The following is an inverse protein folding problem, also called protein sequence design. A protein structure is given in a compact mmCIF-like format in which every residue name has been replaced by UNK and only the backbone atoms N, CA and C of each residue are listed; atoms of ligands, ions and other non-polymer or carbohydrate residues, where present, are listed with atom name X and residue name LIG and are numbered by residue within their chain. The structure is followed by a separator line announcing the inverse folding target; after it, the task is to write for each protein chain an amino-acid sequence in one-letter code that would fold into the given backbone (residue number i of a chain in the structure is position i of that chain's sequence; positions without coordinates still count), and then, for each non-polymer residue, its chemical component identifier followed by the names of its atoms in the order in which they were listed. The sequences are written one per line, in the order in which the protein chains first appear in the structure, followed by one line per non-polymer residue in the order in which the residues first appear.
data_IF_883283283810
#
_entry.id   IF_883283283810
#
_cell.length_a   1.000
_cell.length_b   1.000
_cell.length_c   1.000
_cell.angle_alpha   90.00
_cell.angle_beta   90.00
_cell.angle_gamma   90.00
#
_symmetry.space_group_name_H-M   'P 1'
#
loop_
_entity.id
_entity.type
_entity.pdbx_description
1 polymer ?
#
# COMPACT_ATOMS: atom_id res chain seq x y z
N UNK A 1 -63.55 -2.87 -65.71
CA UNK A 1 -64.03 -1.17 -66.07
C UNK A 1 -64.10 -1.10 -67.31
N UNK A 2 -63.46 -1.93 -68.22
CA UNK A 2 -63.42 -1.61 -69.75
C UNK A 2 -63.80 -2.69 -70.81
N UNK A 3 -64.53 -3.55 -70.15
CA UNK A 3 -65.05 -4.78 -70.77
C UNK A 3 -67.03 -3.79 -71.26
N UNK A 4 -67.11 -3.42 -70.37
CA UNK A 4 -68.77 -2.24 -70.43
C UNK A 4 -68.86 -1.54 -71.29
N UNK A 5 -67.44 -0.74 -71.56
CA UNK A 5 -67.10 0.33 -73.07
C UNK A 5 -66.97 -0.14 -74.21
N UNK A 6 -66.30 -0.76 -74.06
CA UNK A 6 -66.25 -1.81 -75.49
C UNK A 6 -67.60 -2.46 -76.10
N UNK A 7 -68.32 -2.88 -75.00
CA UNK A 7 -69.68 -3.81 -75.15
C UNK A 7 -70.67 -2.45 -75.59
N UNK A 8 -70.57 -1.28 -74.97
CA UNK A 8 -72.26 0.26 -76.05
C UNK A 8 -71.61 0.74 -77.20
N UNK A 9 -69.95 1.03 -77.26
CA UNK A 9 -69.29 1.18 -78.67
C UNK A 9 -69.88 0.31 -79.95
N UNK A 10 -69.84 -1.13 -79.52
CA UNK A 10 -69.63 -2.10 -80.37
C UNK A 10 -71.24 -2.58 -80.92
N UNK A 11 -72.51 -2.27 -80.17
CA UNK A 11 -73.95 -2.04 -80.45
C UNK A 11 -73.95 -0.98 -80.90
N UNK A 12 -73.97 0.44 -81.13
CA UNK A 12 -73.55 1.52 -81.47
C UNK A 12 -73.74 1.64 -83.39
N UNK A 13 -72.51 0.91 -83.48
CA UNK A 13 -71.81 0.12 -84.74
C UNK A 13 -73.33 -0.46 -85.70
N UNK A 14 -73.22 -1.35 -85.02
CA UNK A 14 -74.67 -2.46 -85.10
C UNK A 14 -75.90 -1.68 -85.77
N UNK A 15 -76.23 -1.29 -84.42
CA UNK A 15 -77.31 0.43 -84.94
C UNK A 15 -76.97 1.65 -86.03
N UNK A 16 -76.24 1.78 -86.36
CA UNK A 16 -75.47 2.58 -87.01
C UNK A 16 -75.95 2.00 -88.58
N UNK A 17 -74.83 1.10 -88.72
CA UNK A 17 -75.10 0.23 -90.20
C UNK A 17 -76.34 -0.40 -90.07
N UNK A 18 -77.53 -0.41 -89.65
CA UNK A 18 -78.95 -0.68 -89.71
C UNK A 18 -79.98 0.25 -90.20
N UNK A 19 -79.46 1.59 -89.10
CA UNK A 19 -80.36 2.41 -89.43
C UNK A 19 -80.98 3.23 -90.95
N UNK A 20 -79.87 2.83 -91.72
CA UNK A 20 -79.95 3.26 -93.36
C UNK A 20 -80.34 2.30 -94.11
N UNK A 21 -80.65 1.19 -93.92
CA UNK A 21 -80.82 0.59 -94.89
C UNK A 21 -82.79 -0.34 -94.80
N UNK A 22 -82.91 -1.14 -95.92
CA UNK A 22 -84.17 -1.14 -96.08
C UNK A 22 -84.59 -2.38 -95.32
N UNK A 23 -86.08 -2.23 -94.67
CA UNK A 23 -86.24 -3.23 -93.69
C UNK A 23 -86.10 -4.75 -93.99
N UNK A 24 -85.93 -5.12 -94.93
CA UNK A 24 -85.98 -6.74 -95.82
C UNK A 24 -84.98 -6.87 -95.45
N UNK A 25 -83.51 -5.83 -95.84
CA UNK A 25 -82.26 -6.09 -95.56
C UNK A 25 -82.24 -6.95 -93.59
N UNK A 26 -82.62 -5.41 -92.88
CA UNK A 26 -82.77 -5.88 -91.11
C UNK A 26 -83.15 -7.03 -90.92
N UNK A 27 -84.20 -7.34 -91.75
CA UNK A 27 -84.95 -8.82 -91.51
C UNK A 27 -84.37 -9.84 -91.94
N UNK A 28 -83.60 -10.01 -93.09
CA UNK A 28 -82.71 -11.11 -93.59
C UNK A 28 -81.29 -11.60 -92.69
N UNK A 29 -80.90 -10.09 -91.74
CA UNK A 29 -79.95 -10.26 -90.84
C UNK A 29 -80.19 -10.20 -89.86
N UNK A 30 -81.01 -10.35 -88.68
CA UNK A 30 -81.70 -10.91 -88.30
C UNK A 30 -82.28 -12.56 -88.35
N UNK A 31 -82.70 -12.81 -89.32
CA UNK A 31 -82.94 -14.24 -89.74
C UNK A 31 -81.69 -14.94 -90.05
N UNK A 32 -80.49 -14.43 -90.29
CA UNK A 32 -79.41 -15.00 -90.42
C UNK A 32 -78.45 -15.51 -89.09
N UNK A 33 -78.65 -14.12 -88.16
CA UNK A 33 -78.33 -14.16 -86.65
C UNK A 33 -79.11 -15.55 -85.74
N UNK A 34 -80.09 -15.70 -86.07
CA UNK A 34 -80.54 -16.19 -85.55
C UNK A 34 -80.51 -18.29 -85.73
N UNK A 35 -80.71 -18.28 -87.29
CA UNK A 35 -79.96 -19.49 -87.56
C UNK A 35 -78.96 -20.06 -87.45
N UNK A 36 -78.04 -18.45 -87.12
CA UNK A 36 -76.41 -19.41 -86.78
C UNK A 36 -76.00 -19.75 -85.18
N UNK A 37 -77.16 -19.22 -84.37
CA UNK A 37 -76.72 -19.58 -82.92
C UNK A 37 -76.17 -18.06 -82.01
N UNK A 38 -75.96 -16.99 -83.22
CA UNK A 38 -75.18 -15.89 -83.09
C UNK A 38 -76.03 -15.05 -81.97
N UNK A 39 -75.04 -14.78 -81.19
CA UNK A 39 -76.21 -13.14 -79.74
C UNK A 39 -75.62 -12.45 -80.43
N UNK A 40 -77.11 -11.63 -80.83
CA UNK A 40 -77.12 -10.51 -81.64
C UNK A 40 -76.23 -9.05 -81.20
N UNK A 41 -75.95 -9.56 -79.64
CA UNK A 41 -75.14 -8.65 -79.19
C UNK A 41 -73.55 -8.97 -79.10
N UNK A 42 -73.18 -9.94 -79.47
CA UNK A 42 -71.69 -10.47 -79.33
C UNK A 42 -70.93 -9.43 -80.64
N UNK A 43 -70.01 -8.51 -80.51
CA UNK A 43 -69.44 -7.59 -81.26
C UNK A 43 -68.48 -8.65 -82.40
N UNK A 44 -68.29 -10.07 -82.33
CA UNK A 44 -68.11 -10.93 -83.13
C UNK A 44 -69.15 -11.43 -84.39
N UNK A 45 -70.65 -11.07 -84.19
CA UNK A 45 -71.44 -10.47 -85.08
C UNK A 45 -71.07 -10.11 -85.98
N UNK A 46 -70.94 -9.15 -85.90
CA UNK A 46 -70.90 -7.79 -87.28
C UNK A 46 -69.73 -8.17 -88.19
N UNK A 47 -68.68 -8.98 -87.68
CA UNK A 47 -67.42 -9.12 -88.68
C UNK A 47 -67.89 -10.23 -89.82
N UNK A 48 -68.58 -11.29 -89.43
CA UNK A 48 -69.26 -12.40 -90.66
C UNK A 48 -70.32 -11.65 -91.58
N UNK A 49 -70.70 -10.07 -90.66
CA UNK A 49 -72.07 -9.54 -91.31
C UNK A 49 -71.16 -8.40 -92.59
N UNK A 50 -70.10 -8.25 -92.05
CA UNK A 50 -69.05 -7.69 -93.20
C UNK A 50 -68.25 -8.61 -93.92
N UNK A 51 -68.37 -9.81 -93.62
CA UNK A 51 -66.92 -10.50 -94.54
C UNK A 51 -67.96 -11.47 -95.65
N UNK A 52 -68.96 -11.92 -95.11
CA UNK A 52 -70.15 -12.73 -95.72
C UNK A 52 -71.00 -11.74 -97.10
N UNK A 53 -70.74 -10.72 -97.19
CA UNK A 53 -71.08 -10.34 -98.52
C UNK A 53 -70.28 -8.85 -99.13
N UNK A 54 -69.07 -9.44 -98.37
CA UNK A 54 -67.76 -8.46 -98.96
C UNK A 54 -67.64 -8.69 -100.71
N UNK A 55 -67.74 -9.95 -100.90
CA UNK A 55 -68.09 -10.10 -102.25
C UNK A 55 -68.96 -9.60 -102.90
N UNK A 56 -70.05 -9.41 -102.71
CA UNK A 56 -71.29 -8.56 -103.44
C UNK A 56 -70.73 -7.09 -103.06
N UNK A 57 -70.62 -6.38 -102.14
CA UNK A 57 -70.19 -5.08 -101.72
C UNK A 57 -69.38 -4.43 -102.83
N UNK A 58 -67.86 -5.63 -103.02
CA UNK A 58 -66.89 -5.50 -103.45
C UNK A 58 -67.27 -5.35 -105.78
N UNK A 59 -68.27 -6.27 -105.79
CA UNK A 59 -68.59 -5.85 -106.88
C UNK A 59 -69.64 -4.64 -107.13
N UNK A 60 -69.89 -4.09 -106.12
CA UNK A 60 -70.88 -2.75 -106.06
C UNK A 60 -69.99 -1.97 -105.65
N UNK A 61 -69.10 -2.01 -104.98
CA UNK A 61 -68.63 -0.45 -104.82
C UNK A 61 -66.99 -0.68 -105.04
N UNK A 62 -66.24 -1.32 -105.79
CA UNK A 62 -64.74 -1.69 -105.96
C UNK A 62 -64.02 -0.82 -105.58
N UNK A 63 -63.45 0.34 -106.37
CA UNK A 63 -63.24 1.43 -106.29
C UNK A 63 -63.62 2.32 -104.68
N UNK A 64 -64.14 2.51 -104.47
CA UNK A 64 -65.12 3.00 -102.96
C UNK A 64 -64.01 2.35 -101.46
N UNK A 65 -64.23 0.82 -101.89
CA UNK A 65 -63.37 0.09 -100.85
C UNK A 65 -62.22 0.31 -100.84
N UNK A 66 -61.63 -0.25 -102.23
CA UNK A 66 -60.38 0.20 -102.21
C UNK A 66 -59.38 1.26 -101.96
N UNK A 67 -60.02 2.34 -101.82
CA UNK A 67 -60.17 3.75 -101.53
C UNK A 67 -59.63 3.85 -100.12
N UNK A 68 -60.46 3.49 -99.46
CA UNK A 68 -60.90 3.35 -98.13
C UNK A 68 -59.50 2.10 -97.43
N UNK A 69 -59.53 1.30 -97.74
CA UNK A 69 -58.76 0.11 -97.31
C UNK A 69 -57.20 0.51 -97.97
N UNK A 70 -57.20 1.50 -98.86
CA UNK A 70 -55.21 2.23 -99.14
C UNK A 70 -55.64 3.51 -97.95
N UNK A 71 -56.34 4.05 -97.59
CA UNK A 71 -56.32 4.87 -96.42
C UNK A 71 -56.42 4.77 -95.12
N UNK A 72 -56.67 3.50 -95.26
CA UNK A 72 -56.67 2.63 -93.78
C UNK A 72 -55.36 2.26 -93.74
N UNK A 73 -55.11 1.34 -94.61
CA UNK A 73 -53.34 0.94 -94.71
C UNK A 73 -52.46 2.28 -94.99
N UNK A 74 -52.68 3.38 -95.65
CA UNK A 74 -51.76 4.40 -95.26
C UNK A 74 -51.84 5.18 -93.87
N UNK A 75 -53.14 5.05 -93.39
CA UNK A 75 -53.12 5.57 -91.37
C UNK A 75 -52.41 4.54 -90.92
N UNK A 76 -52.32 3.03 -90.95
CA UNK A 76 -51.47 2.46 -90.41
C UNK A 76 -50.74 2.48 -90.04
N UNK A 77 -49.95 2.28 -91.22
CA UNK A 77 -48.74 2.45 -91.64
C UNK A 77 -47.76 4.13 -90.88
N UNK A 78 -48.44 4.92 -91.52
CA UNK A 78 -47.83 6.45 -90.66
C UNK A 78 -47.69 6.35 -89.02
N UNK A 79 -49.10 5.93 -88.25
CA UNK A 79 -49.10 5.16 -87.03
C UNK A 79 -47.76 3.94 -86.75
N UNK A 80 -47.81 3.82 -87.46
CA UNK A 80 -46.89 2.38 -87.16
C UNK A 80 -45.09 3.01 -87.23
N UNK A 81 -44.82 4.01 -88.09
CA UNK A 81 -43.91 4.57 -88.28
C UNK A 81 -43.37 5.65 -87.35
N UNK A 82 -44.32 6.38 -86.58
CA UNK A 82 -44.67 7.35 -85.36
C UNK A 82 -44.49 5.85 -83.81
N UNK A 83 -44.94 5.16 -84.37
CA UNK A 83 -44.60 3.96 -82.81
C UNK A 83 -43.28 3.73 -83.07
N UNK A 84 -42.99 3.41 -84.20
CA UNK A 84 -41.53 2.50 -84.27
C UNK A 84 -40.35 3.86 -83.77
N UNK A 85 -41.00 5.35 -84.50
CA UNK A 85 -39.77 6.51 -83.86
C UNK A 85 -39.64 6.79 -82.40
N UNK A 86 -41.17 6.47 -81.66
CA UNK A 86 -41.21 6.65 -80.36
C UNK A 86 -40.53 5.06 -79.68
N UNK A 87 -40.71 3.89 -80.14
CA UNK A 87 -39.88 3.18 -79.57
C UNK A 87 -38.54 3.29 -79.69
N UNK A 88 -37.74 3.70 -80.62
CA UNK A 88 -36.59 4.15 -80.86
C UNK A 88 -36.05 4.98 -79.73
N UNK A 89 -36.34 6.22 -79.93
CA UNK A 89 -36.11 6.94 -78.87
C UNK A 89 -36.42 6.58 -77.50
N UNK A 90 -37.38 5.86 -76.79
CA UNK A 90 -37.20 5.35 -75.44
C UNK A 90 -36.64 4.40 -75.30
N UNK A 91 -35.58 3.35 -76.23
CA UNK A 91 -34.33 2.48 -75.90
C UNK A 91 -33.58 3.47 -76.18
N UNK A 92 -33.30 4.37 -76.78
CA UNK A 92 -32.14 5.26 -76.40
C UNK A 92 -31.52 5.90 -75.59
N UNK A 93 -32.85 6.50 -74.93
CA UNK A 93 -33.18 6.75 -73.30
C UNK A 93 -32.68 5.92 -72.34
N UNK A 94 -33.24 4.85 -72.70
CA UNK A 94 -32.89 3.46 -71.66
C UNK A 94 -31.49 3.32 -71.54
N UNK A 95 -30.87 3.67 -72.67
CA UNK A 95 -29.38 2.80 -72.87
C UNK A 95 -28.46 4.52 -71.79
N UNK A 96 -28.96 5.05 -72.86
CA UNK A 96 -28.10 6.33 -71.93
C UNK A 96 -28.55 6.62 -70.35
N UNK A 97 -29.69 6.09 -69.71
CA UNK A 97 -29.91 6.34 -68.36
C UNK A 97 -28.91 4.88 -67.80
N UNK A 98 -28.74 3.90 -68.53
CA UNK A 98 -28.07 2.75 -67.99
C UNK A 98 -26.55 3.29 -68.00
N UNK A 99 -25.98 3.80 -69.08
CA UNK A 99 -24.78 4.58 -68.76
C UNK A 99 -24.60 5.45 -68.09
N UNK A 100 -25.69 6.45 -67.33
CA UNK A 100 -25.37 7.45 -66.07
C UNK A 100 -25.52 6.83 -65.13
N UNK A 101 -26.30 5.67 -64.73
CA UNK A 101 -26.28 4.81 -63.69
C UNK A 101 -24.99 3.98 -63.53
N UNK A 102 -24.10 3.52 -64.63
CA UNK A 102 -22.90 2.72 -64.02
C UNK A 102 -21.72 4.05 -64.32
N UNK A 103 -22.19 5.43 -64.44
CA UNK A 103 -21.11 6.46 -64.02
C UNK A 103 -21.29 7.08 -62.83
N UNK A 104 -22.66 7.00 -62.12
CA UNK A 104 -22.58 7.04 -60.46
C UNK A 104 -21.69 6.52 -59.86
N UNK A 105 -22.61 4.99 -60.08
CA UNK A 105 -22.31 3.95 -59.64
C UNK A 105 -20.46 3.66 -59.71
N UNK A 106 -19.49 3.84 -60.70
CA UNK A 106 -18.51 4.11 -60.66
C UNK A 106 -17.62 5.24 -59.74
N UNK A 107 -18.07 6.39 -59.72
CA UNK A 107 -18.26 7.42 -59.06
C UNK A 107 -18.21 7.40 -57.88
N UNK A 108 -19.46 6.64 -57.17
CA UNK A 108 -19.84 6.04 -55.78
C UNK A 108 -18.95 4.74 -55.22
N UNK A 109 -18.09 3.96 -56.32
CA UNK A 109 -16.98 3.56 -55.89
C UNK A 109 -15.73 4.40 -55.22
N UNK A 110 -15.22 5.22 -56.33
CA UNK A 110 -14.13 5.70 -55.70
C UNK A 110 -14.10 6.59 -54.78
N UNK A 111 -15.53 7.27 -54.30
CA UNK A 111 -15.56 7.58 -53.14
C UNK A 111 -15.21 6.46 -52.04
N UNK A 112 -15.88 5.74 -52.06
CA UNK A 112 -15.90 4.48 -51.55
C UNK A 112 -14.61 4.44 -51.35
N UNK A 113 -13.82 4.01 -51.91
CA UNK A 113 -12.04 3.67 -51.89
C UNK A 113 -11.34 4.85 -50.94
N UNK A 114 -11.63 5.93 -51.38
CA UNK A 114 -10.86 7.10 -50.70
C UNK A 114 -11.19 7.33 -49.69
N UNK A 115 -12.49 7.08 -49.25
CA UNK A 115 -13.05 7.00 -47.67
C UNK A 115 -12.18 6.20 -46.57
N UNK A 116 -12.45 4.98 -47.22
CA UNK A 116 -11.82 3.76 -46.76
C UNK A 116 -10.26 3.76 -46.50
N UNK A 117 -9.79 4.21 -47.33
CA UNK A 117 -7.93 4.66 -47.26
C UNK A 117 -7.85 5.69 -45.98
N UNK A 118 -8.15 6.79 -46.10
CA UNK A 118 -8.42 7.76 -45.53
C UNK A 118 -8.44 7.22 -43.90
N UNK A 119 -10.03 6.12 -43.52
CA UNK A 119 -10.10 6.23 -42.47
C UNK A 119 -8.88 5.06 -42.13
N UNK A 120 -8.29 3.99 -42.71
CA UNK A 120 -7.01 3.34 -42.15
C UNK A 120 -5.92 3.72 -42.34
N UNK A 121 -5.88 5.29 -42.98
CA UNK A 121 -4.58 6.17 -42.52
C UNK A 121 -4.97 6.60 -40.95
N UNK A 122 -6.02 7.23 -40.74
CA UNK A 122 -6.34 8.46 -39.58
C UNK A 122 -6.02 7.15 -38.30
N UNK A 123 -7.15 5.72 -38.52
CA UNK A 123 -6.72 4.66 -37.58
C UNK A 123 -5.33 4.36 -37.47
N UNK A 124 -4.44 4.31 -38.40
CA UNK A 124 -2.88 4.17 -37.84
C UNK A 124 -2.28 5.22 -37.85
N UNK A 125 -2.29 6.36 -37.85
CA UNK A 125 -2.09 7.35 -36.98
C UNK A 125 -2.37 7.49 -35.37
N UNK A 126 -3.69 7.57 -35.49
CA UNK A 126 -4.18 7.46 -33.74
C UNK A 126 -3.63 6.19 -33.20
N UNK A 127 -3.61 5.27 -33.77
CA UNK A 127 -2.78 3.93 -33.09
C UNK A 127 -1.21 4.48 -32.81
N UNK A 128 -0.44 5.17 -33.73
CA UNK A 128 0.78 5.25 -33.42
C UNK A 128 1.07 6.38 -32.11
N UNK A 129 0.44 7.18 -32.13
CA UNK A 129 0.11 8.59 -31.12
C UNK A 129 -0.24 7.60 -29.95
N UNK A 130 -1.24 7.01 -29.96
CA UNK A 130 -1.57 6.32 -28.34
C UNK A 130 -0.76 5.40 -28.28
N UNK A 131 0.47 4.87 -28.94
CA UNK A 131 1.22 4.12 -28.55
C UNK A 131 2.72 4.37 -27.96
N UNK A 132 2.90 6.04 -28.88
CA UNK A 132 4.11 7.00 -28.08
C UNK A 132 3.46 7.38 -26.48
N UNK A 133 2.65 7.84 -26.86
CA UNK A 133 1.74 8.37 -25.44
C UNK A 133 2.22 7.08 -23.93
N UNK A 134 1.14 5.83 -24.35
CA UNK A 134 1.74 4.68 -23.39
C UNK A 134 3.36 4.65 -23.07
N UNK A 135 4.06 4.88 -24.47
CA UNK A 135 5.69 4.46 -24.01
C UNK A 135 6.06 5.91 -23.37
N UNK A 136 5.82 7.05 -22.90
CA UNK A 136 6.36 8.24 -22.94
C UNK A 136 5.25 7.98 -21.37
N UNK A 137 4.56 7.44 -21.04
CA UNK A 137 3.99 7.06 -19.88
C UNK A 137 4.79 6.24 -19.40
N UNK A 138 5.15 4.63 -19.45
CA UNK A 138 5.45 3.85 -18.93
C UNK A 138 6.87 4.75 -18.44
N UNK A 139 7.79 5.45 -19.15
CA UNK A 139 8.76 6.06 -18.99
C UNK A 139 8.93 6.87 -18.33
N UNK A 140 8.16 7.69 -17.64
CA UNK A 140 7.92 8.30 -16.58
C UNK A 140 7.41 8.05 -15.32
N UNK A 141 6.75 7.02 -15.34
CA UNK A 141 6.46 6.64 -14.36
C UNK A 141 7.86 5.60 -13.53
N UNK A 142 8.58 4.79 -14.71
CA UNK A 142 9.79 4.41 -14.11
C UNK A 142 10.75 5.25 -13.87
N UNK A 143 10.94 6.06 -14.43
CA UNK A 143 11.46 7.57 -13.53
C UNK A 143 11.24 8.18 -12.10
N UNK A 144 10.22 8.02 -12.24
CA UNK A 144 9.53 8.93 -10.98
C UNK A 144 9.61 7.52 -9.77
N UNK A 145 9.43 5.97 -10.08
CA UNK A 145 9.81 4.89 -9.03
C UNK A 145 11.13 4.73 -8.92
N UNK A 146 12.22 5.07 -9.93
CA UNK A 146 13.77 5.02 -9.26
C UNK A 146 14.08 6.44 -8.97
N UNK A 147 13.45 8.05 -8.64
CA UNK A 147 13.71 8.38 -8.06
C UNK A 147 13.05 8.42 -6.10
N UNK A 148 11.71 8.18 -6.48
CA UNK A 148 11.38 7.99 -4.95
C UNK A 148 12.53 6.52 -4.19
N UNK A 149 12.99 5.64 -4.97
CA UNK A 149 13.51 4.35 -4.17
C UNK A 149 14.90 5.28 -3.85
N UNK A 150 15.39 6.23 -4.62
CA UNK A 150 16.68 6.96 -4.27
C UNK A 150 16.35 7.84 -3.13
N UNK A 151 15.15 8.71 -2.92
CA UNK A 151 14.86 9.34 -1.74
C UNK A 151 14.52 8.71 -0.47
N UNK A 152 14.22 7.41 -0.80
CA UNK A 152 14.01 6.60 0.67
C UNK A 152 14.99 5.59 0.92
N UNK A 153 16.16 5.46 0.54
CA UNK A 153 17.65 5.21 0.77
C UNK A 153 17.97 6.07 1.40
N UNK A 154 18.10 7.25 0.47
CA UNK A 154 18.85 8.56 1.40
C UNK A 154 18.32 8.99 2.52
N UNK A 155 16.67 8.80 2.51
CA UNK A 155 16.05 8.80 3.96
C UNK A 155 16.69 7.97 5.04
N UNK A 156 16.73 6.42 4.85
CA UNK A 156 16.43 5.04 5.53
C UNK A 156 18.30 5.89 6.05
N UNK A 157 18.95 5.84 5.02
CA UNK A 157 20.61 6.04 5.43
C UNK A 157 20.78 7.51 6.63
N UNK A 158 19.93 8.41 6.29
CA UNK A 158 19.78 9.81 6.92
C UNK A 158 19.52 9.23 8.77
N UNK A 159 18.73 8.52 8.95
CA UNK A 159 17.67 7.97 10.27
C UNK A 159 18.60 7.23 10.58
N UNK A 160 19.48 5.81 9.93
CA UNK A 160 20.49 4.98 10.26
C UNK A 160 21.67 6.13 10.81
N UNK A 161 21.95 7.12 10.26
CA UNK A 161 23.64 8.23 11.04
C UNK A 161 22.72 8.52 12.20
N UNK A 162 21.38 8.74 12.08
CA UNK A 162 21.48 9.81 13.13
C UNK A 162 20.98 8.78 14.26
N UNK A 163 20.31 7.42 14.27
CA UNK A 163 20.09 6.60 15.62
C UNK A 163 20.96 6.24 15.61
N UNK A 164 22.89 6.09 15.30
CA UNK A 164 23.70 5.58 15.35
C UNK A 164 24.64 7.16 15.88
N UNK A 165 24.63 7.76 15.77
CA UNK A 165 24.65 9.19 16.71
C UNK A 165 24.45 9.73 17.98
N UNK A 166 23.12 9.24 18.42
CA UNK A 166 21.93 9.46 19.51
C UNK A 166 22.43 8.21 20.00
N UNK A 167 22.68 6.88 20.09
CA UNK A 167 23.38 6.05 20.51
C UNK A 167 24.75 6.12 21.04
N UNK A 168 25.70 6.57 20.16
CA UNK A 168 26.77 6.85 20.66
C UNK A 168 26.92 8.57 21.90
N UNK A 169 25.98 9.19 21.72
CA UNK A 169 25.79 10.10 22.64
C UNK A 169 24.97 9.50 24.09
N UNK A 170 24.38 8.72 23.84
CA UNK A 170 23.68 7.95 25.15
C UNK A 170 24.43 7.04 25.87
N UNK A 171 25.52 6.23 25.13
CA UNK A 171 26.44 5.60 25.17
C UNK A 171 27.35 6.30 25.86
N UNK A 172 28.03 7.44 25.78
CA UNK A 172 29.01 8.24 26.56
C UNK A 172 27.94 9.02 27.60
N UNK A 173 26.85 9.68 27.48
CA UNK A 173 26.37 10.33 28.84
C UNK A 173 25.85 8.92 29.82
N UNK A 174 25.92 7.73 29.71
CA UNK A 174 25.60 6.56 30.60
C UNK A 174 27.32 6.27 31.15
N UNK A 175 28.31 6.21 30.76
CA UNK A 175 29.78 5.97 30.84
C UNK A 175 30.21 7.08 31.76
N UNK A 176 29.96 8.41 31.49
CA UNK A 176 29.97 9.51 32.60
C UNK A 176 28.97 9.05 33.77
N UNK A 177 27.52 8.73 33.55
CA UNK A 177 27.15 8.57 35.22
C UNK A 177 27.46 7.59 35.85
N UNK A 178 27.75 6.34 35.09
CA UNK A 178 28.20 5.52 35.89
C UNK A 178 29.82 5.84 36.55
N UNK A 179 30.68 6.44 35.77
CA UNK A 179 31.89 7.03 36.25
C UNK A 179 31.62 8.03 38.17
N UNK A 180 30.27 9.16 37.41
CA UNK A 180 30.53 9.67 38.64
C UNK A 180 29.59 9.09 40.07
N UNK A 181 28.97 7.86 39.20
CA UNK A 181 28.09 6.83 40.89
C UNK A 181 29.08 5.89 41.27
N UNK A 182 30.42 5.54 40.54
CA UNK A 182 31.43 4.82 41.14
C UNK A 182 32.48 5.76 41.54
N UNK A 183 32.82 6.82 41.22
CA UNK A 183 34.06 7.77 42.02
C UNK A 183 32.77 8.38 43.43
N UNK A 184 31.24 8.66 43.51
CA UNK A 184 30.81 9.33 44.41
C UNK A 184 30.61 7.70 45.52
N UNK A 185 30.84 6.33 44.98
CA UNK A 185 30.49 5.15 46.16
C UNK A 185 31.99 4.81 46.78
N UNK A 186 32.87 5.15 46.07
CA UNK A 186 34.18 4.98 45.93
C UNK A 186 34.54 6.67 47.68
N UNK A 187 34.25 7.49 47.16
CA UNK A 187 34.27 8.30 47.84
C UNK A 187 33.67 7.95 49.58
N UNK A 188 32.40 7.69 49.73
CA UNK A 188 31.85 7.72 50.08
C UNK A 188 32.30 6.17 51.36
N UNK A 189 32.80 5.32 50.69
CA UNK A 189 33.49 4.02 51.55
C UNK A 189 35.01 4.50 51.76
N UNK A 190 35.74 5.30 51.28
CA UNK A 190 36.86 5.94 51.79
C UNK A 190 36.21 6.57 53.27
N UNK A 191 35.26 7.38 53.37
CA UNK A 191 34.88 8.16 53.99
C UNK A 191 34.75 7.32 55.42
N UNK A 192 33.84 6.53 55.14
CA UNK A 192 33.38 5.24 56.10
C UNK A 192 34.34 4.36 56.87
N UNK A 193 35.24 4.06 55.81
CA UNK A 193 36.68 3.72 56.37
C UNK A 193 37.38 4.75 56.98
N UNK A 194 37.95 5.73 56.75
CA UNK A 194 38.12 6.57 57.51
C UNK A 194 37.66 6.66 58.99
N UNK A 195 35.97 7.12 59.02
CA UNK A 195 35.52 7.04 60.08
C UNK A 195 35.32 5.69 60.99
N UNK A 196 35.62 4.60 60.53
CA UNK A 196 36.17 3.42 61.14
C UNK A 196 37.39 2.93 61.67
N UNK A 197 38.31 3.41 60.83
CA UNK A 197 39.72 3.26 61.22
C UNK A 197 40.05 4.67 62.66
N UNK A 198 38.84 5.97 62.49
CA UNK A 198 39.42 6.98 63.78
C UNK A 198 38.46 6.06 64.95
N UNK A 199 37.82 5.26 64.96
CA UNK A 199 36.91 4.38 66.23
C UNK A 199 37.63 3.76 66.76
N UNK A 200 38.30 2.83 65.72
CA UNK A 200 39.50 1.53 66.11
C UNK A 200 40.28 1.96 66.59
N UNK A 201 41.64 3.40 66.25
CA UNK A 201 42.16 4.10 66.91
C UNK A 201 41.78 4.77 68.14
N UNK A 202 40.50 5.42 68.36
CA UNK A 202 40.09 5.66 69.19
C UNK A 202 40.16 4.16 70.96
N UNK A 203 39.10 3.41 70.47
CA UNK A 203 39.82 2.27 71.02
C UNK A 203 41.37 1.83 71.29
N UNK A 204 41.97 1.21 70.59
CA UNK A 204 43.18 1.23 70.52
C UNK A 204 43.46 2.43 71.68
N UNK A 205 43.48 3.58 71.71
CA UNK A 205 44.32 4.14 72.44
C UNK A 205 43.62 4.58 73.86
N UNK A 206 42.23 4.29 73.95
CA UNK A 206 41.82 3.86 75.46
C UNK A 206 41.73 2.53 76.19
N UNK A 207 42.21 1.66 75.09
CA UNK A 207 43.06 0.42 75.87
C UNK A 207 43.82 0.38 76.04
N UNK A 208 45.35 1.37 75.40
CA UNK A 208 46.19 1.85 75.62
C UNK A 208 46.33 2.50 76.76
N UNK A 209 45.67 3.29 77.24
CA UNK A 209 45.83 4.42 78.27
C UNK A 209 44.89 3.71 80.09
N UNK A 210 44.19 2.46 79.51
CA UNK A 210 44.09 1.37 80.93
C UNK A 210 45.22 0.64 81.01
N UNK A 211 45.53 0.20 80.42
CA UNK A 211 47.06 -0.65 80.49
C UNK A 211 48.01 0.16 81.09
N UNK A 212 48.08 0.95 80.60
CA UNK A 212 49.27 2.09 81.68
C UNK A 212 48.71 2.84 82.54
N UNK A 213 47.37 2.88 83.11
CA UNK A 213 46.81 3.24 84.41
C UNK A 213 47.00 2.18 84.95
N UNK A 214 47.33 1.04 85.12
CA UNK A 214 47.48 -0.31 85.52
C UNK A 214 48.66 -0.26 86.09
N UNK A 215 49.51 -0.26 84.62
CA UNK A 215 51.22 -0.12 84.88
C UNK A 215 51.53 0.67 86.03
N UNK A 216 51.29 2.11 86.01
CA UNK A 216 51.51 3.20 86.90
C UNK A 216 51.06 2.77 87.94
N UNK A 217 49.79 2.45 88.64
CA UNK A 217 49.71 1.49 89.99
C UNK A 217 50.36 0.59 90.37
N UNK A 218 50.70 -0.26 89.23
CA UNK A 218 51.41 -1.09 89.63
C UNK A 218 52.32 -1.00 90.33
N UNK A 219 53.49 -0.06 89.28
CA UNK A 219 54.39 0.64 89.89
C UNK A 219 54.50 1.80 91.03
N UNK A 220 53.50 2.29 91.29
CA UNK A 220 53.12 3.18 92.64
C UNK A 220 53.30 1.99 93.71
N UNK A 221 52.47 0.82 93.92
CA UNK A 221 52.33 -0.13 94.56
C UNK A 221 53.67 -0.91 95.06
N UNK A 222 54.37 -1.27 94.26
CA UNK A 222 55.89 -1.31 93.96
C UNK A 222 56.52 -0.71 94.52
N UNK A 223 56.43 0.31 94.52
CA UNK A 223 57.81 1.47 94.97
C UNK A 223 57.27 1.63 96.16
N UNK A 224 55.86 1.51 97.02
CA UNK A 224 55.38 1.97 98.87
C UNK A 224 55.66 0.44 99.09
N UNK A 225 55.52 -0.21 98.56
CA UNK A 225 56.15 -1.84 99.26
C UNK A 225 58.05 -1.78 99.71
N UNK A 226 58.57 -1.09 98.27
CA UNK A 226 59.93 -1.08 98.52
C UNK A 226 60.35 0.19 99.48
N UNK A 227 59.77 1.23 100.24
CA UNK A 227 59.79 2.17 100.96
C UNK A 227 59.24 1.61 102.06
N UNK A 228 58.24 0.79 102.00
CA UNK A 228 58.30 0.41 103.36
C UNK A 228 59.01 -1.05 103.88
N UNK A 229 59.76 -1.65 103.08
CA UNK A 229 60.46 -2.50 103.21
C UNK A 229 62.14 -2.24 103.70
N UNK A 230 62.54 -0.97 103.06
CA UNK A 230 63.91 0.28 103.65
C UNK A 230 63.51 0.36 105.09
N UNK A 231 62.22 1.21 105.29
CA UNK A 231 61.45 1.54 106.78
C UNK A 231 62.19 0.73 107.69
N UNK A 232 61.38 -0.73 107.59
CA UNK A 232 61.45 -1.56 108.40
C UNK A 232 62.48 -2.22 108.56
N UNK A 233 63.23 -2.41 107.76
CA UNK A 233 64.80 -2.97 107.58
C UNK A 233 65.93 -1.63 109.04
N UNK A 234 65.38 -0.26 108.48
CA UNK A 234 65.95 0.88 109.09
C UNK A 234 65.60 0.59 110.64
N UNK A 235 64.83 0.15 111.00
CA UNK A 235 64.18 -0.14 112.01
C UNK A 235 64.79 -0.94 112.97
N UNK A 236 64.86 -2.18 112.15
CA UNK A 236 65.42 -3.57 112.83
C UNK A 236 67.20 -2.86 113.17
N UNK A 237 67.81 -2.76 112.13
CA UNK A 237 69.38 -2.20 112.63
C UNK A 237 69.66 -0.91 113.95
N UNK A 238 68.79 0.01 113.76
CA UNK A 238 68.84 0.83 114.97
C UNK A 238 68.34 0.62 116.21
N UNK A 239 67.48 -0.59 116.37
CA UNK A 239 67.54 -1.37 117.36
C UNK A 239 68.30 -2.44 117.86
N UNK A 240 69.09 -3.14 117.35
CA UNK A 240 70.00 -3.84 117.48
C UNK A 240 71.10 -2.56 118.25
N UNK A 241 71.30 -1.98 117.82
CA UNK A 241 72.33 -0.78 118.57
C UNK A 241 72.10 -0.20 119.75
N UNK A 242 71.09 0.09 120.25
CA UNK A 242 70.28 0.32 121.45
C UNK A 242 70.66 -0.77 122.60
N UNK A 243 70.38 -2.26 122.14
CA UNK A 243 70.42 -3.14 122.85
C UNK A 243 72.36 -3.50 123.52
N UNK A 244 72.99 -3.43 122.79
CA UNK A 244 74.67 -3.40 122.59
C UNK A 244 75.33 -2.42 123.61
N UNK A 245 74.42 -1.43 124.45
CA UNK A 245 75.08 0.16 125.13
C UNK A 245 74.36 0.04 126.50
N UNK A 246 73.50 -1.06 126.67
CA UNK A 246 72.67 -0.86 128.01
C UNK A 246 73.75 -1.57 129.33
N UNK A 247 73.21 -0.67 130.32
CA UNK A 247 74.37 -1.43 131.50
C UNK A 247 74.21 -2.84 131.99
N UNK A 248 73.33 -3.58 131.12
CA UNK A 248 73.72 -5.09 131.74
C UNK A 248 74.40 -5.45 131.22
N UNK A 249 74.99 -5.19 129.92
CA UNK A 249 76.10 -5.96 129.02
C UNK A 249 77.15 -5.68 130.21
N UNK A 250 77.54 -5.08 130.73
CA UNK A 250 79.12 -4.60 131.52
C UNK A 250 78.89 -5.11 132.93
N UNK A 251 77.47 -5.63 133.55
CA UNK A 251 77.49 -6.15 134.60
C UNK A 251 77.70 -8.12 134.88
N UNK A 252 77.60 -8.42 132.86
CA UNK A 252 77.24 -9.65 132.78
C UNK A 252 78.63 -9.91 132.55
N UNK A 253 79.56 -8.87 131.50
CA UNK A 253 80.95 -9.29 131.43
C UNK A 253 81.68 -8.82 132.75
N UNK A 254 81.25 -8.48 133.97
CA UNK A 254 82.83 -8.36 135.02
C UNK A 254 82.11 -9.05 136.09
N UNK A 255 80.75 -10.29 136.16
CA UNK A 255 80.75 -11.37 136.91
C UNK A 255 80.70 -12.48 136.31
N UNK A 256 81.75 -12.53 134.79
CA UNK A 256 80.75 -13.86 134.04
C UNK A 256 81.22 -15.01 134.82
N UNK A 257 82.67 -15.25 135.70
CA UNK A 257 82.43 -16.65 135.87
C UNK A 257 81.55 -16.78 137.70
N UNK A 258 81.26 -15.83 138.26
CA UNK A 258 80.30 -16.21 139.27
C UNK A 258 78.99 -16.49 138.50
N UNK A 259 78.76 -15.48 137.70
CA UNK A 259 77.68 -16.09 136.94
C UNK A 259 77.07 -17.69 136.65
N UNK A 260 78.58 -17.77 135.98
CA UNK A 260 78.55 -19.20 135.42
C UNK A 260 78.34 -20.62 136.26
N UNK A 261 79.01 -20.09 137.71
CA UNK A 261 79.07 -21.16 138.85
C UNK A 261 77.56 -21.28 139.47
N UNK A 262 76.80 -20.15 139.51
CA UNK A 262 75.39 -20.24 139.25
C UNK A 262 74.59 -20.74 138.83
N UNK A 263 74.60 -20.47 137.30
CA UNK A 263 73.89 -21.25 136.21
C UNK A 263 74.17 -22.89 136.83
N UNK A 264 75.59 -23.35 136.88
CA UNK A 264 75.86 -25.03 137.08
C UNK A 264 75.51 -25.12 138.21
N UNK A 265 75.32 -24.88 139.40
CA UNK A 265 74.19 -24.92 140.43
C UNK A 265 72.69 -25.07 140.61
N UNK A 266 72.08 -25.03 139.18
CA UNK A 266 70.74 -24.84 139.10
C UNK A 266 69.44 -23.68 140.15
N UNK A 267 69.91 -23.10 140.92
CA UNK A 267 69.80 -22.38 141.98
C UNK A 267 68.71 -21.08 140.86
N UNK A 268 67.28 -20.42 141.06
CA UNK A 268 66.72 -19.70 140.56
C UNK A 268 66.90 -18.48 141.21
N UNK A 269 67.88 -17.78 142.01
CA UNK A 269 68.70 -16.82 142.67
C UNK A 269 69.82 -17.06 143.24
N UNK A 270 70.33 -15.54 142.44
CA UNK A 270 72.00 -15.74 142.91
C UNK A 270 72.10 -14.45 143.25
N UNK A 271 72.52 -14.21 144.66
CA UNK A 271 73.17 -13.11 145.18
C UNK A 271 74.58 -12.93 145.11
N UNK A 272 74.84 -12.40 144.59
CA UNK A 272 76.54 -11.73 144.24
C UNK A 272 76.54 -10.70 144.82
N UNK A 273 77.43 -10.01 145.71
CA UNK A 273 78.11 -8.70 145.79
C UNK A 273 78.81 -8.30 145.09
N UNK A 274 78.33 -7.22 144.16
CA UNK A 274 78.89 -6.43 142.97
C UNK A 274 79.95 -5.60 143.59
N UNK A 275 80.95 -6.31 143.54
CA UNK A 275 82.30 -5.18 143.58
C UNK A 275 82.77 -4.52 142.24
N UNK A 276 82.19 -3.32 142.57
CA UNK A 276 83.04 -2.16 141.63
C UNK A 276 84.19 -1.96 142.01
N UNK A 277 85.25 -2.17 140.84
CA UNK A 277 86.43 -2.05 140.98
C UNK A 277 86.74 -0.57 140.98
N UNK A 278 87.55 0.33 141.39
CA UNK A 278 88.07 1.83 141.60
C UNK A 278 88.65 2.11 140.30
#
# INVERSE_FOLDING_TARGET
MNQEWHYEEGMSAVDFLLANNPTEFQLQLLNLGRRFHWDENDPGFAVPLVVCRIDRVLDVYPEKIRREMEEITQRLEGRWKTMEVALNAAAARGTQAGERADDYLAEAQAIFELGTAQAQDVLADERQAMLQVMTQERDSLRQLLADERQAAVKLLSNERKAIAQQAAESAKQQERALHTQAAASVAKNIAAAQEGANLQVKEVIKGVREKHYWEAVAYACLAALSLASIAWLGGWVTSRQMLATSTWSDIQRWNEDELKACQDVGKATCNFHIEVPK
#
